data_IF_687214278076
#
_entry.id   IF_687214278076
#
_cell.length_a   1.000
_cell.length_b   1.000
_cell.length_c   1.000
_cell.angle_alpha   90.00
_cell.angle_beta   90.00
_cell.angle_gamma   90.00
#
_symmetry.space_group_name_H-M   'P 1'
#
loop_
_entity.id
_entity.type
_entity.pdbx_description
1 polymer ?
#
# COMPACT_ATOMS: atom_id res chain seq x y z
N UNK A 1 6.31 -4.80 13.20
CA UNK A 1 7.57 -5.66 12.13
C UNK A 1 9.21 -4.81 12.54
N UNK A 2 10.08 -5.71 12.46
CA UNK A 2 11.45 -5.16 12.68
C UNK A 2 11.98 -6.46 11.42
N UNK A 3 13.28 -4.93 10.78
CA UNK A 3 13.58 -5.26 9.71
C UNK A 3 15.10 -4.90 9.90
N UNK A 4 16.16 -5.89 9.75
CA UNK A 4 17.57 -5.50 9.73
C UNK A 4 17.94 -5.26 8.30
N UNK A 5 18.57 -4.81 7.57
CA UNK A 5 19.09 -4.42 6.28
C UNK A 5 20.71 -4.11 6.23
N UNK A 6 21.37 -4.53 4.93
CA UNK A 6 22.75 -3.88 4.72
C UNK A 6 22.11 -3.52 3.84
N UNK A 7 22.08 -1.94 3.39
CA UNK A 7 22.71 -1.53 2.50
C UNK A 7 23.85 -0.43 1.79
N UNK A 8 24.28 -1.25 0.90
CA UNK A 8 25.97 -0.63 1.11
C UNK A 8 26.52 -1.31 2.17
N UNK A 9 27.11 -0.67 2.61
CA UNK A 9 28.37 -1.11 3.80
C UNK A 9 27.49 -0.62 5.28
N UNK A 10 26.13 -0.31 5.36
CA UNK A 10 25.40 0.33 6.67
C UNK A 10 24.47 -0.97 6.82
N UNK A 11 24.52 -0.88 8.13
CA UNK A 11 23.44 -1.65 8.66
C UNK A 11 22.24 -0.74 9.34
N UNK A 12 21.10 -1.06 8.63
CA UNK A 12 20.30 -0.21 9.04
C UNK A 12 19.16 -0.99 9.61
N UNK A 13 18.43 -0.35 10.81
CA UNK A 13 17.27 -1.07 11.49
C UNK A 13 15.82 -0.34 10.91
N UNK A 14 15.01 -1.03 10.57
CA UNK A 14 12.97 -0.37 10.04
C UNK A 14 12.55 -0.69 11.42
N UNK A 15 11.62 -0.33 11.48
CA UNK A 15 10.37 -0.94 12.61
C UNK A 15 9.13 -0.19 12.59
N UNK A 16 7.95 -1.03 12.29
CA UNK A 16 7.14 -0.15 12.46
C UNK A 16 5.54 -1.32 11.46
N UNK A 17 4.66 -0.77 10.65
CA UNK A 17 3.87 -1.46 9.91
C UNK A 17 4.73 -2.14 8.74
N UNK A 18 4.42 -3.22 7.81
CA UNK A 18 5.21 -4.06 6.88
C UNK A 18 5.84 -3.11 5.80
N UNK A 19 4.31 -2.74 5.44
CA UNK A 19 4.15 -1.69 4.05
C UNK A 19 5.40 -0.33 4.67
N UNK A 20 4.86 0.37 5.55
CA UNK A 20 5.72 1.06 5.48
C UNK A 20 7.30 0.92 5.90
N UNK A 21 8.03 -0.17 6.58
CA UNK A 21 9.07 -0.60 6.59
C UNK A 21 9.67 -0.82 5.12
N UNK A 22 9.03 -1.52 4.43
CA UNK A 22 9.79 -1.64 2.65
C UNK A 22 9.20 -0.15 2.14
N UNK A 23 8.87 0.71 2.43
CA UNK A 23 8.24 1.85 1.46
C UNK A 23 9.98 2.42 2.12
N UNK A 24 10.41 2.67 2.95
CA UNK A 24 11.81 3.20 4.19
C UNK A 24 12.37 2.57 3.52
N UNK A 25 12.68 1.21 3.32
CA UNK A 25 13.58 0.55 2.54
C UNK A 25 13.62 0.83 1.06
N UNK A 26 12.67 0.84 0.09
CA UNK A 26 12.93 1.00 -1.08
C UNK A 26 13.56 2.62 -1.15
N UNK A 27 13.14 3.69 -0.42
CA UNK A 27 13.64 5.05 -0.34
C UNK A 27 14.70 5.28 -0.28
N UNK A 28 15.74 4.29 1.21
CA UNK A 28 16.59 4.44 1.25
C UNK A 28 17.88 3.58 0.59
N UNK A 29 17.47 2.44 -0.15
CA UNK A 29 18.34 2.04 -1.49
C UNK A 29 18.33 2.70 -2.55
N UNK A 30 17.11 3.41 -2.91
CA UNK A 30 17.84 4.45 -4.12
C UNK A 30 18.61 4.08 -5.50
N UNK A 31 18.73 2.84 -5.57
CA UNK A 31 19.61 1.55 -6.49
C UNK A 31 20.79 1.04 -5.83
N UNK A 32 21.08 1.12 -4.74
CA UNK A 32 21.98 0.42 -3.88
C UNK A 32 21.70 -0.94 -3.92
N UNK A 33 22.17 -2.16 -3.80
CA UNK A 33 22.35 -3.31 -3.26
C UNK A 33 21.54 -3.44 -1.91
N UNK A 34 20.37 -3.93 -1.56
CA UNK A 34 20.08 -4.26 -0.32
C UNK A 34 20.05 -5.56 0.11
N UNK A 35 21.03 -6.17 1.38
CA UNK A 35 20.78 -7.35 1.51
C UNK A 35 19.60 -7.79 2.72
N UNK A 36 18.82 -8.74 3.00
CA UNK A 36 18.22 -8.65 4.12
C UNK A 36 18.88 -9.47 4.94
N UNK A 37 19.32 -8.85 6.45
CA UNK A 37 19.67 -9.58 7.32
C UNK A 37 19.62 -10.62 8.32
N UNK A 38 17.89 -9.51 8.94
CA UNK A 38 17.00 -10.35 10.00
C UNK A 38 15.78 -10.00 9.57
N UNK A 39 14.66 -10.33 9.88
CA UNK A 39 13.05 -9.97 10.03
C UNK A 39 12.13 -10.62 11.05
N UNK A 40 11.56 -9.53 11.39
CA UNK A 40 10.76 -10.26 12.62
C UNK A 40 9.24 -9.89 12.15
N UNK A 41 8.03 -10.59 11.46
CA UNK A 41 6.79 -9.91 11.41
C UNK A 41 5.77 -11.37 12.14
N UNK A 42 4.36 -10.33 11.41
CA UNK A 42 3.37 -11.52 11.34
C UNK A 42 3.67 -13.01 10.49
N UNK A 43 3.06 -13.81 10.66
CA UNK A 43 3.02 -14.91 9.71
C UNK A 43 2.93 -14.89 8.64
N UNK A 44 1.47 -14.00 8.41
CA UNK A 44 1.06 -13.91 7.53
C UNK A 44 1.95 -12.98 6.40
N UNK A 45 2.60 -11.88 6.85
CA UNK A 45 3.50 -11.47 6.49
C UNK A 45 4.95 -11.65 5.83
N UNK A 46 5.06 -12.32 6.70
CA UNK A 46 6.29 -13.42 6.73
C UNK A 46 6.58 -14.13 5.17
N UNK A 47 5.19 -14.90 5.21
CA UNK A 47 5.11 -15.93 4.30
C UNK A 47 4.53 -15.06 2.87
N UNK A 48 4.43 -14.00 2.57
CA UNK A 48 4.22 -13.22 1.33
C UNK A 48 5.44 -12.47 1.22
N UNK A 49 6.59 -11.82 2.27
CA UNK A 49 7.93 -11.12 1.75
C UNK A 49 8.56 -12.79 0.97
N UNK A 50 8.33 -13.90 1.60
CA UNK A 50 8.95 -14.70 1.62
C UNK A 50 8.72 -15.51 -0.31
N UNK A 51 7.02 -14.99 -0.42
CA UNK A 51 7.01 -15.40 -1.87
C UNK A 51 7.78 -14.38 -2.90
N UNK A 52 7.62 -12.92 -1.99
CA UNK A 52 7.90 -11.55 -3.12
C UNK A 52 9.60 -12.21 -3.33
N UNK A 53 10.34 -12.22 -2.33
CA UNK A 53 12.23 -12.85 -2.56
C UNK A 53 12.27 -13.71 -3.35
N UNK A 54 11.49 -15.04 -2.99
CA UNK A 54 11.82 -16.24 -4.39
C UNK A 54 10.98 -15.74 -5.64
N UNK A 55 10.08 -14.73 -6.37
CA UNK A 55 10.01 -14.08 -7.21
C UNK A 55 11.28 -13.12 -7.94
N UNK A 56 11.73 -12.36 -7.17
CA UNK A 56 12.66 -11.28 -7.54
C UNK A 56 13.79 -12.37 -7.24
N UNK A 57 14.29 -13.51 -7.41
CA UNK A 57 15.69 -13.51 -7.57
C UNK A 57 16.32 -13.55 -6.09
N UNK A 58 15.83 -13.20 -4.99
CA UNK A 58 16.26 -12.39 -3.61
C UNK A 58 16.50 -11.37 -3.93
N UNK A 59 16.55 -10.74 -4.52
CA UNK A 59 16.23 -8.81 -4.80
C UNK A 59 15.60 -8.17 -3.53
N UNK A 60 16.40 -8.07 -2.68
CA UNK A 60 15.26 -7.81 -1.62
C UNK A 60 14.57 -6.06 -1.86
N UNK A 61 15.04 -5.00 -2.47
CA UNK A 61 14.86 -4.25 -2.84
C UNK A 61 13.58 -4.54 -3.56
N UNK A 62 13.49 -4.88 -5.13
CA UNK A 62 12.22 -5.43 -6.00
C UNK A 62 11.55 -6.26 -5.25
N UNK A 63 12.01 -7.36 -4.45
CA UNK A 63 10.39 -7.86 -3.45
C UNK A 63 9.73 -6.85 -3.00
N UNK A 64 10.50 -5.60 -1.97
CA UNK A 64 9.90 -4.71 -1.53
C UNK A 64 9.04 -4.19 -1.85
N UNK A 65 9.48 -3.52 -3.42
CA UNK A 65 8.39 -2.84 -4.30
C UNK A 65 7.41 -3.44 -4.88
N UNK A 66 7.64 -4.53 -5.04
CA UNK A 66 6.45 -5.51 -5.62
C UNK A 66 5.13 -5.92 -4.43
N UNK A 67 5.92 -5.90 -3.55
CA UNK A 67 5.15 -6.05 -2.10
C UNK A 67 3.93 -3.93 -1.92
N UNK A 68 5.12 -3.20 -1.50
CA UNK A 68 4.14 -2.20 -1.38
C UNK A 68 2.99 -2.00 -2.83
N UNK A 69 3.48 -1.80 -3.72
CA UNK A 69 2.66 -2.20 -5.13
C UNK A 69 1.17 -3.18 -5.06
N UNK A 70 1.80 -4.30 -4.59
CA UNK A 70 0.49 -5.15 -4.06
C UNK A 70 -0.79 -4.46 -3.35
N UNK A 71 0.22 -3.98 -2.16
CA UNK A 71 -0.66 -3.96 -0.60
C UNK A 71 -1.32 -2.57 -1.27
N UNK A 72 -0.74 -1.33 -1.95
CA UNK A 72 -1.42 -0.11 -2.56
C UNK A 72 -2.37 -0.87 -3.50
N UNK A 73 -2.36 -1.20 -4.57
CA UNK A 73 -3.35 -2.02 -5.49
C UNK A 73 -4.53 -2.64 -4.74
N UNK A 74 -4.03 -3.24 -3.57
CA UNK A 74 -5.34 -3.92 -3.18
C UNK A 74 -5.92 -2.96 -2.60
N UNK A 75 -5.61 -2.46 -1.61
CA UNK A 75 -6.19 -0.69 -1.24
C UNK A 75 -6.83 -0.37 -2.00
N UNK A 76 -6.34 0.67 -3.06
CA UNK A 76 -7.08 0.87 -4.27
C UNK A 76 -8.54 0.37 -4.62
N UNK A 77 -8.14 -0.68 -4.83
CA UNK A 77 -9.39 -2.04 -5.35
C UNK A 77 -10.62 -2.04 -4.23
N UNK A 78 -10.40 -1.98 -3.22
CA UNK A 78 -11.14 -1.58 -1.54
C UNK A 78 -11.69 -0.24 -1.42
N UNK A 79 -11.08 0.78 -1.78
CA UNK A 79 -11.40 1.91 -1.51
C UNK A 79 -12.60 2.22 -3.00
N UNK A 80 -12.21 2.10 -4.30
CA UNK A 80 -12.63 2.19 -5.79
C UNK A 80 -14.61 1.16 -5.43
N UNK A 81 -14.35 0.26 -4.64
CA UNK A 81 -15.38 -0.53 -4.16
C UNK A 81 -16.39 -0.20 -2.94
N UNK A 82 -15.76 0.44 -2.13
CA UNK A 82 -16.41 1.28 -1.18
C UNK A 82 -17.22 2.51 -2.27
N UNK A 83 -16.51 3.53 -2.74
CA UNK A 83 -17.32 4.62 -3.45
C UNK A 83 -18.52 4.16 -4.37
N UNK A 84 -18.08 2.87 -5.31
CA UNK A 84 -18.91 2.32 -6.32
C UNK A 84 -20.49 1.74 -5.02
N UNK A 85 -20.27 1.15 -3.70
CA UNK A 85 -21.71 0.44 -3.24
C UNK A 85 -21.87 2.40 -2.36
N UNK A 86 -21.18 3.51 -1.95
CA UNK A 86 -22.02 4.30 -1.73
C UNK A 86 -22.57 5.36 -2.83
N UNK A 87 -22.44 5.24 -3.82
CA UNK A 87 -22.98 5.96 -4.77
C UNK A 87 -23.94 5.07 -5.15
N UNK A 88 -24.35 4.00 -4.80
CA UNK A 88 -25.40 3.00 -5.30
C UNK A 88 -26.59 3.79 -4.01
N UNK A 89 -26.32 4.26 -3.18
CA UNK A 89 -27.50 5.01 -1.95
C UNK A 89 -27.84 6.02 -2.82
N UNK A 90 -27.75 6.60 -3.91
CA UNK A 90 -28.75 7.07 -4.23
C UNK A 90 -30.56 7.33 -3.95
N UNK A 91 -30.62 8.31 -3.86
CA UNK A 91 -32.48 8.42 -3.05
C UNK A 91 -33.49 9.20 -4.66
N UNK A 92 -34.15 9.35 -4.88
CA UNK A 92 -35.09 10.24 -5.52
C UNK A 92 -36.06 10.96 -5.12
N UNK A 93 -35.99 12.35 -5.43
CA UNK A 93 -37.12 12.97 -4.13
C UNK A 93 -38.08 13.06 -5.16
N UNK A 94 -39.44 13.47 -4.56
CA UNK A 94 -40.54 13.95 -5.43
C UNK A 94 -40.88 14.65 -6.64
N UNK A 95 -39.69 15.02 -7.17
CA UNK A 95 -39.59 16.19 -8.27
C UNK A 95 -38.76 14.99 -9.62
N UNK A 96 -38.30 13.77 -9.26
CA UNK A 96 -37.70 13.01 -9.99
C UNK A 96 -36.15 13.00 -10.02
N UNK A 97 -35.47 13.88 -9.27
CA UNK A 97 -34.25 14.09 -9.36
C UNK A 97 -33.69 13.22 -8.85
N UNK A 98 -32.63 12.95 -9.03
CA UNK A 98 -31.44 11.76 -8.26
C UNK A 98 -30.76 12.69 -7.25
N UNK A 99 -30.48 12.55 -6.04
CA UNK A 99 -29.35 13.33 -5.37
C UNK A 99 -28.66 11.73 -4.10
N UNK A 100 -27.64 12.26 -3.44
CA UNK A 100 -27.40 11.09 -2.67
C UNK A 100 -27.15 12.35 -1.33
N UNK A 101 -27.39 12.02 -0.18
CA UNK A 101 -26.94 12.28 1.32
C UNK A 101 -25.95 13.12 1.67
N UNK A 102 -25.90 14.55 2.12
CA UNK A 102 -24.69 14.98 2.10
C UNK A 102 -23.72 14.09 2.93
N UNK A 103 -24.09 13.18 3.93
CA UNK A 103 -22.79 13.13 4.35
C UNK A 103 -22.41 11.63 3.48
N UNK A 104 -23.15 10.81 2.19
CA UNK A 104 -22.46 9.98 1.68
C UNK A 104 -21.76 11.08 1.20
N UNK A 105 -21.89 12.13 0.19
CA UNK A 105 -21.13 12.76 -0.52
C UNK A 105 -19.78 12.97 0.20
N UNK A 106 -19.52 13.75 1.16
CA UNK A 106 -18.49 13.85 1.99
C UNK A 106 -17.67 12.58 1.86
N UNK A 107 -18.37 11.32 2.59
CA UNK A 107 -17.75 10.22 2.67
C UNK A 107 -16.98 9.73 1.33
N UNK A 108 -17.49 9.79 -0.12
CA UNK A 108 -17.38 9.82 -1.15
C UNK A 108 -15.99 10.61 -1.49
N UNK A 109 -16.02 12.15 -1.45
CA UNK A 109 -15.32 13.15 -1.96
C UNK A 109 -13.85 12.82 -0.57
N UNK A 110 -13.84 11.82 0.81
CA UNK A 110 -12.90 11.67 1.48
C UNK A 110 -12.16 10.23 0.67
N UNK A 111 -12.93 9.95 0.56
CA UNK A 111 -11.92 8.10 0.02
C UNK A 111 -11.91 8.66 -1.60
N UNK A 112 -12.56 9.64 -2.43
CA UNK A 112 -11.60 9.93 -3.91
C UNK A 112 -10.23 10.61 -3.27
N UNK A 113 -10.06 11.28 -2.35
CA UNK A 113 -8.18 11.96 -1.78
C UNK A 113 -7.40 10.81 -1.02
N UNK A 114 -8.22 9.88 -0.82
CA UNK A 114 -7.47 8.54 0.10
C UNK A 114 -7.49 8.11 -1.33
N UNK A 115 -7.86 7.64 -2.15
CA UNK A 115 -7.29 7.20 -3.32
C UNK A 115 -6.34 7.68 -4.42
N UNK A 116 -6.48 9.08 -4.66
CA UNK A 116 -5.95 10.39 -5.44
C UNK A 116 -4.04 9.83 -4.35
N UNK A 117 -4.21 9.92 -3.25
CA UNK A 117 -2.91 10.18 -2.04
C UNK A 117 -2.19 8.32 -2.59
N UNK A 118 -2.99 7.27 -2.47
CA UNK A 118 -2.65 5.91 -3.06
C UNK A 118 -2.19 5.92 -4.43
N UNK A 119 -2.77 6.83 -5.38
CA UNK A 119 -2.32 6.39 -6.54
C UNK A 119 -0.92 7.36 -7.31
N UNK A 120 -1.17 8.20 -6.31
CA UNK A 120 0.27 8.97 -6.37
C UNK A 120 1.53 8.61 -5.73
N UNK A 121 1.39 7.50 -4.34
CA UNK A 121 2.05 6.52 -4.11
C UNK A 121 2.39 5.42 -5.43
N UNK A 122 2.08 5.25 -5.80
CA UNK A 122 1.89 4.15 -6.89
C UNK A 122 2.61 4.33 -8.32
N UNK A 123 2.56 5.76 -8.72
CA UNK A 123 3.08 6.35 -9.77
C UNK A 123 4.51 6.28 -9.17
N UNK A 124 5.00 6.63 -7.93
CA UNK A 124 6.51 7.46 -7.37
C UNK A 124 7.24 5.93 -7.23
N UNK A 125 6.74 4.74 -6.71
CA UNK A 125 7.36 3.74 -6.56
C UNK A 125 8.17 2.53 -7.66
#
# INVERSE_FOLDING_TARGET
MELWAKIGDEKVKFQGSMVKVLEELVQKAQGKEAQLLSFHAGQKERRRLKRELRAAGKNLVEAAKNYVRWYYTAEARKIRRQIKELKRREKENSKGIRYLPKGVVEQINRLQKQLEEINQKLASL
#
